data_IF_954723294972
#
_entry.id   IF_954723294972
#
_cell.length_a   1.000
_cell.length_b   1.000
_cell.length_c   1.000
_cell.angle_alpha   90.00
_cell.angle_beta   90.00
_cell.angle_gamma   90.00
#
_symmetry.space_group_name_H-M   'P 1'
#
loop_
_entity.id
_entity.type
_entity.pdbx_description
1 polymer ?
#
# COMPACT_ATOMS: atom_id res chain seq x y z
N UNK A 1 1.78 -15.74 -9.66
CA UNK A 1 2.89 -14.12 -9.62
C UNK A 1 4.57 -14.74 -9.65
N UNK A 2 5.36 -14.34 -10.51
CA UNK A 2 6.50 -14.59 -11.18
C UNK A 2 7.50 -14.71 -10.14
N UNK A 3 7.17 -13.48 -9.55
CA UNK A 3 8.52 -13.12 -8.46
C UNK A 3 8.00 -13.84 -7.18
N UNK A 4 6.71 -14.16 -6.89
CA UNK A 4 6.00 -14.95 -5.55
C UNK A 4 6.81 -16.11 -5.89
N UNK A 5 6.81 -17.27 -7.06
CA UNK A 5 7.38 -17.89 -7.21
C UNK A 5 8.79 -18.05 -7.08
N UNK A 6 9.59 -17.04 -7.62
CA UNK A 6 10.68 -17.32 -7.51
C UNK A 6 11.38 -16.89 -5.92
N UNK A 7 10.74 -16.58 -5.15
CA UNK A 7 11.16 -16.14 -3.66
C UNK A 7 10.88 -17.36 -2.63
N UNK A 8 9.87 -18.27 -3.39
CA UNK A 8 9.43 -19.50 -3.05
C UNK A 8 10.45 -20.47 -3.35
N UNK A 9 10.88 -20.69 -4.17
CA UNK A 9 12.15 -21.55 -5.02
C UNK A 9 13.59 -21.01 -4.09
N UNK A 10 13.79 -19.58 -3.99
CA UNK A 10 14.61 -19.43 -3.45
C UNK A 10 14.41 -19.29 -1.65
N UNK A 11 13.59 -19.79 -1.27
CA UNK A 11 13.39 -19.67 0.13
C UNK A 11 13.88 -18.75 0.80
N UNK A 12 13.22 -17.58 0.20
CA UNK A 12 13.31 -15.82 1.05
C UNK A 12 12.17 -15.64 1.46
N UNK A 13 11.94 -14.72 2.31
CA UNK A 13 11.08 -14.30 2.41
C UNK A 13 10.44 -12.95 1.65
N UNK A 14 8.74 -13.07 2.05
CA UNK A 14 8.12 -12.08 1.27
C UNK A 14 7.23 -10.97 1.69
N UNK A 15 7.15 -10.15 1.80
CA UNK A 15 6.22 -9.17 2.48
C UNK A 15 5.28 -8.38 1.14
N UNK A 16 4.03 -8.67 1.77
CA UNK A 16 3.06 -8.78 0.64
C UNK A 16 1.97 -6.84 1.41
N UNK A 17 2.41 -6.01 0.87
CA UNK A 17 1.47 -4.78 1.27
C UNK A 17 0.24 -4.91 0.35
N UNK A 18 -0.74 -4.39 1.34
CA UNK A 18 -2.04 -4.02 0.63
C UNK A 18 -2.67 -2.11 0.82
N UNK A 19 -2.49 -1.79 -0.39
CA UNK A 19 -2.80 -0.21 0.15
C UNK A 19 -4.39 0.38 -0.73
N UNK A 20 -5.04 0.99 0.12
CA UNK A 20 -6.31 1.03 -0.55
C UNK A 20 -5.89 2.29 -0.24
N UNK A 21 -6.73 3.90 -1.28
CA UNK A 21 -7.07 5.23 -1.00
C UNK A 21 -8.16 5.37 -0.43
N UNK A 22 -7.70 5.91 0.81
CA UNK A 22 -9.18 6.66 1.62
C UNK A 22 -9.75 7.45 0.74
N UNK A 23 -10.81 8.00 0.99
CA UNK A 23 -11.79 8.53 0.79
C UNK A 23 -11.94 9.34 -1.36
N UNK A 24 -11.51 8.39 -2.12
CA UNK A 24 -11.59 8.26 -3.26
C UNK A 24 -12.99 8.84 -4.06
N UNK A 25 -14.12 7.96 -3.59
CA UNK A 25 -15.19 8.15 -4.05
C UNK A 25 -15.68 9.70 -3.74
N UNK A 26 -15.24 10.19 -2.28
CA UNK A 26 -15.72 11.36 -1.58
C UNK A 26 -14.92 12.33 -2.29
N UNK A 27 -13.75 12.24 -2.61
CA UNK A 27 -12.93 13.23 -3.37
C UNK A 27 -13.36 13.29 -4.72
N UNK A 28 -14.15 12.13 -5.28
CA UNK A 28 -14.51 12.19 -6.75
C UNK A 28 -15.81 12.56 -6.88
N UNK A 29 -16.98 12.68 -6.15
CA UNK A 29 -18.01 12.86 -6.18
C UNK A 29 -17.88 14.89 -5.59
N UNK A 30 -16.66 14.93 -4.55
CA UNK A 30 -16.85 16.61 -4.26
C UNK A 30 -16.00 17.06 -5.20
N UNK A 31 -14.92 16.80 -5.64
CA UNK A 31 -13.99 17.58 -6.10
C UNK A 31 -13.90 16.93 -7.71
N UNK A 32 -14.46 15.99 -8.46
CA UNK A 32 -14.28 15.56 -9.26
C UNK A 32 -12.98 14.41 -10.05
N UNK A 33 -13.55 13.77 -11.25
CA UNK A 33 -12.44 12.68 -10.90
C UNK A 33 -11.07 13.38 -11.49
N UNK A 34 -10.36 13.91 -11.74
CA UNK A 34 -9.63 14.66 -11.61
C UNK A 34 -8.81 14.84 -11.11
N UNK A 35 -9.13 15.43 -9.60
CA UNK A 35 -8.97 15.37 -8.55
C UNK A 35 -8.89 13.56 -8.15
N UNK A 36 -9.63 13.04 -7.71
CA UNK A 36 -9.49 11.54 -7.69
C UNK A 36 -8.37 10.91 -8.24
N UNK A 37 -7.99 11.14 -9.49
CA UNK A 37 -6.40 10.41 -10.41
C UNK A 37 -5.53 11.08 -9.67
N UNK A 38 -5.75 12.34 -9.60
CA UNK A 38 -4.27 13.02 -8.63
C UNK A 38 -4.05 12.19 -7.25
N UNK A 39 -5.09 11.42 -6.27
CA UNK A 39 -4.91 11.33 -5.32
C UNK A 39 -4.40 9.68 -5.66
N UNK A 40 -4.60 9.13 -6.68
CA UNK A 40 -4.12 7.98 -6.69
C UNK A 40 -2.66 7.92 -6.96
N UNK A 41 -2.70 8.87 -8.32
CA UNK A 41 -1.03 9.59 -8.35
C UNK A 41 -0.23 9.75 -7.96
N UNK A 42 -0.79 9.88 -6.65
CA UNK A 42 -0.10 10.76 -5.69
C UNK A 42 0.58 9.36 -4.34
N UNK A 43 -0.63 8.45 -4.83
CA UNK A 43 -0.12 7.16 -3.99
C UNK A 43 0.95 6.67 -4.60
N UNK A 44 0.68 6.63 -5.68
CA UNK A 44 1.81 5.83 -6.80
C UNK A 44 3.06 6.88 -6.52
N UNK A 45 3.30 7.85 -6.73
CA UNK A 45 4.89 8.37 -6.59
C UNK A 45 4.83 8.11 -5.28
N UNK A 46 4.15 7.85 -4.06
CA UNK A 46 5.12 7.32 -2.61
C UNK A 46 5.37 6.04 -2.94
N UNK A 47 4.39 5.40 -3.66
CA UNK A 47 4.98 3.74 -3.72
C UNK A 47 6.95 4.07 -4.51
N UNK A 48 6.81 4.65 -5.45
CA UNK A 48 8.30 5.10 -6.70
C UNK A 48 8.66 5.30 -5.74
N UNK A 49 8.62 6.54 -4.64
CA UNK A 49 9.61 7.25 -4.13
C UNK A 49 10.52 6.17 -2.68
N UNK A 50 9.52 5.42 -2.27
CA UNK A 50 10.03 4.97 -0.61
C UNK A 50 10.39 3.25 -0.70
N UNK A 51 9.70 2.59 -1.86
CA UNK A 51 9.73 1.42 -1.70
C UNK A 51 11.05 1.06 -2.85
N UNK A 52 11.78 -0.13 -2.66
CA UNK A 52 12.73 -0.24 -3.43
C UNK A 52 13.39 -0.51 -4.87
N UNK A 53 13.64 -0.66 -5.58
CA UNK A 53 13.76 -0.73 -6.69
C UNK A 53 12.96 -2.41 -7.28
N UNK A 54 13.67 -3.64 -6.60
CA UNK A 54 13.59 -5.25 -6.73
C UNK A 54 11.87 -5.04 -5.99
N UNK A 55 10.66 -4.41 -5.39
CA UNK A 55 9.65 -4.14 -5.25
C UNK A 55 8.76 -4.08 -6.78
N UNK A 56 7.90 -5.08 -6.65
CA UNK A 56 6.93 -4.73 -7.68
C UNK A 56 5.70 -4.85 -7.13
N UNK A 57 4.95 -3.43 -8.01
CA UNK A 57 4.02 -2.88 -7.28
C UNK A 57 2.96 -3.25 -8.39
N UNK A 58 1.32 -3.39 -8.18
CA UNK A 58 0.43 -3.33 -9.33
C UNK A 58 -1.00 -2.51 -8.75
N UNK A 59 -1.53 -2.28 -9.39
CA UNK A 59 -2.85 -1.82 -9.19
C UNK A 59 -3.87 -2.30 -9.25
N UNK A 60 -4.44 -2.98 -8.00
CA UNK A 60 -5.23 -4.35 -7.75
C UNK A 60 -6.70 -4.31 -7.93
N UNK A 61 -6.96 -2.72 -7.69
CA UNK A 61 -8.16 -2.31 -8.50
C UNK A 61 -8.14 -0.47 -8.75
N UNK A 62 -9.80 -0.37 -8.57
CA UNK A 62 -9.84 1.06 -8.85
C UNK A 62 -8.94 2.19 -7.73
N UNK A 63 -9.23 1.54 -6.55
CA UNK A 63 -8.42 2.56 -5.39
C UNK A 63 -7.00 1.83 -4.71
N UNK A 64 -7.19 0.13 -5.27
CA UNK A 64 -6.59 -0.63 -4.23
C UNK A 64 -4.88 -0.90 -5.32
N UNK A 65 -3.75 -0.72 -4.09
CA UNK A 65 -2.20 -1.26 -4.68
C UNK A 65 -1.98 -2.27 -4.16
N UNK A 66 -1.11 -3.04 -4.96
CA UNK A 66 -0.31 -4.40 -3.70
C UNK A 66 1.25 -4.33 -4.08
N UNK A 67 1.76 -4.44 -3.21
CA UNK A 67 3.27 -4.43 -3.50
C UNK A 67 4.11 -5.55 -3.14
N UNK A 68 4.62 -6.08 -3.57
CA UNK A 68 5.46 -7.40 -3.41
C UNK A 68 6.48 -7.06 -2.97
N UNK A 69 7.22 -7.48 -1.40
CA UNK A 69 8.87 -6.72 -1.70
C UNK A 69 9.55 -8.07 -1.06
N UNK A 70 10.13 -8.46 -2.02
CA UNK A 70 11.27 -9.92 -1.35
C UNK A 70 12.59 -9.62 -0.36
N UNK A 71 12.72 -10.32 0.08
CA UNK A 71 13.94 -10.27 0.89
C UNK A 71 13.32 -9.91 2.09
N UNK A 72 12.06 -8.89 2.06
CA UNK A 72 11.69 -8.21 2.66
C UNK A 72 11.12 -8.69 4.49
N UNK A 73 11.52 -8.21 5.81
CA UNK A 73 11.19 -9.05 7.09
C UNK A 73 10.53 -7.98 7.59
N UNK A 74 9.80 -8.08 8.82
CA UNK A 74 8.74 -7.17 9.58
C UNK A 74 9.14 -6.14 9.98
N UNK A 75 10.47 -6.25 10.50
CA UNK A 75 11.39 -4.48 11.19
C UNK A 75 11.49 -3.66 9.49
N UNK A 76 11.95 -4.53 8.73
CA UNK A 76 11.81 -3.48 7.65
C UNK A 76 10.45 -3.23 6.72
N UNK A 77 9.76 -4.49 7.05
CA UNK A 77 8.11 -3.89 6.75
C UNK A 77 7.60 -2.73 7.07
N UNK A 78 7.79 -2.87 8.44
CA UNK A 78 7.30 -1.44 9.47
C UNK A 78 8.00 -0.61 8.86
N UNK A 79 9.10 -0.35 9.20
CA UNK A 79 9.77 0.85 8.29
C UNK A 79 9.30 1.88 7.07
N UNK A 80 9.07 1.05 5.77
CA UNK A 80 8.73 1.00 4.83
C UNK A 80 7.46 1.38 4.86
N UNK A 81 6.41 1.18 5.82
CA UNK A 81 5.08 1.48 6.02
C UNK A 81 4.93 3.15 6.60
N UNK A 82 6.10 2.98 7.46
CA UNK A 82 6.06 4.55 8.30
C UNK A 82 6.52 5.38 6.92
N UNK A 83 7.70 5.86 6.40
CA UNK A 83 8.11 6.18 5.12
C UNK A 83 7.08 6.35 4.33
N UNK A 84 6.41 5.17 3.73
CA UNK A 84 4.95 5.45 2.95
C UNK A 84 4.25 6.53 3.30
N UNK A 85 3.97 6.07 4.74
CA UNK A 85 2.51 7.31 4.95
C UNK A 85 3.42 8.84 5.16
N UNK A 86 4.81 8.86 5.93
CA UNK A 86 5.56 10.25 6.08
C UNK A 86 5.09 10.80 4.43
N UNK A 87 5.87 9.81 3.59
CA UNK A 87 5.72 10.31 2.01
C UNK A 87 4.53 10.63 1.35
N UNK A 88 3.28 10.17 2.23
CA UNK A 88 1.67 10.81 1.43
C UNK A 88 1.68 12.28 2.12
N UNK A 89 2.18 12.54 3.43
CA UNK A 89 2.27 13.56 3.64
C UNK A 89 2.90 15.02 3.10
N UNK A 90 3.93 14.26 2.68
CA UNK A 90 4.92 15.59 1.92
C UNK A 90 4.11 15.72 0.51
N UNK A 91 3.77 14.73 -0.12
CA UNK A 91 3.18 14.90 -1.19
C UNK A 91 1.80 15.65 -1.08
N UNK A 92 0.90 15.46 -0.53
CA UNK A 92 -0.10 16.38 -0.03
C UNK A 92 0.13 17.70 0.18
N UNK A 93 1.13 18.00 0.94
CA UNK A 93 1.55 19.66 1.76
C UNK A 93 2.11 19.93 0.09
N UNK A 94 2.92 19.24 -0.88
CA UNK A 94 3.32 20.00 -1.90
C UNK A 94 2.25 20.17 -3.39
N UNK A 95 1.17 19.54 -3.14
CA UNK A 95 0.26 19.84 -3.83
C UNK A 95 -0.74 20.11 -3.91
N UNK A 96 -1.14 21.36 -2.40
CA UNK A 96 -1.95 22.31 -2.45
C UNK A 96 -3.60 21.98 -2.76
N UNK A 97 -3.77 20.85 -2.77
CA UNK A 97 -5.21 20.70 -3.44
C UNK A 97 -6.06 20.77 -1.92
N UNK A 98 -7.47 20.71 -2.21
CA UNK A 98 -8.44 20.56 -0.66
C UNK A 98 -8.58 19.68 -0.31
N UNK A 99 -7.84 18.60 -0.09
CA UNK A 99 -8.02 17.47 0.24
C UNK A 99 -6.27 16.82 0.71
N UNK A 100 -6.48 16.13 1.18
CA UNK A 100 -5.03 15.33 1.97
C UNK A 100 -5.24 14.21 0.91
N UNK A 101 -3.60 13.51 0.77
CA UNK A 101 -3.89 12.36 0.11
C UNK A 101 -3.64 11.18 0.94
N UNK A 102 -4.44 10.68 0.98
CA UNK A 102 -4.13 9.55 2.41
C UNK A 102 -4.99 8.06 1.76
N UNK A 103 -3.98 7.13 2.31
CA UNK A 103 -3.93 5.77 2.00
C UNK A 103 -4.05 4.60 3.19
N UNK A 104 -4.79 3.68 3.56
CA UNK A 104 -4.33 2.65 4.39
C UNK A 104 -3.79 1.39 4.05
N UNK A 105 -3.13 1.09 4.95
CA UNK A 105 -1.64 -0.35 4.53
C UNK A 105 -2.00 -1.08 5.60
N UNK A 106 -2.01 -2.13 4.81
CA UNK A 106 -1.81 -3.51 6.05
C UNK A 106 -0.58 -4.72 5.21
N UNK A 107 -0.21 -4.95 6.32
CA UNK A 107 0.85 -6.15 5.33
C UNK A 107 1.00 -7.47 6.24
N UNK A 108 1.63 -8.80 5.21
CA UNK A 108 1.61 -9.83 5.73
C UNK A 108 3.58 -10.36 5.25
N UNK A 109 4.05 -10.64 6.33
CA UNK A 109 5.17 -10.93 6.32
C UNK A 109 5.28 -12.60 6.40
N UNK A 110 5.60 -13.21 4.85
CA UNK A 110 5.69 -14.89 4.50
C UNK A 110 6.81 -15.51 4.40
N UNK A 111 7.20 -16.33 5.49
CA UNK A 111 8.44 -17.61 4.20
C UNK A 111 8.09 -18.01 3.05
N UNK A 112 8.46 -17.80 1.99
CA UNK A 112 7.84 -18.54 0.93
C UNK A 112 7.48 -19.95 0.87
N UNK A 113 6.47 -20.10 0.43
CA UNK A 113 5.88 -21.25 0.14
C UNK A 113 4.94 -21.95 1.12
N UNK A 114 4.90 -21.23 2.22
CA UNK A 114 3.80 -21.41 3.45
C UNK A 114 2.61 -20.94 3.16
N UNK A 115 2.10 -19.78 2.24
CA UNK A 115 0.99 -19.65 1.74
C UNK A 115 1.08 -19.16 0.58
N UNK A 116 -0.54 -19.26 -0.69
CA UNK A 116 -0.48 -19.06 -1.72
C UNK A 116 -0.49 -17.22 -1.71
N UNK A 117 -0.14 -16.97 -2.79
CA UNK A 117 0.01 -15.64 -2.93
C UNK A 117 -1.65 -14.84 -2.78
N UNK A 118 -2.44 -15.60 -3.15
CA UNK A 118 -3.72 -15.08 -2.71
C UNK A 118 -4.14 -14.88 -1.31
N UNK A 119 -3.93 -16.30 -0.50
CA UNK A 119 -3.71 -15.63 1.09
C UNK A 119 -3.23 -14.69 1.54
N UNK A 120 -1.58 -13.97 0.91
CA UNK A 120 -1.14 -13.18 1.82
C UNK A 120 -1.91 -12.16 1.26
N UNK A 121 -1.86 -12.02 -0.12
CA UNK A 121 -2.79 -10.72 -0.27
C UNK A 121 -4.02 -10.44 0.99
N UNK A 122 -4.53 -11.69 0.74
CA UNK A 122 -6.09 -11.53 1.31
C UNK A 122 -5.87 -10.96 3.27
N UNK A 123 -4.86 -11.50 3.63
CA UNK A 123 -3.94 -11.12 5.17
C UNK A 123 -3.40 -9.97 5.14
N UNK A 124 -3.13 -9.09 3.70
CA UNK A 124 -2.77 -8.09 4.11
C UNK A 124 -3.69 -7.14 3.87
N UNK A 125 -5.10 -7.54 3.47
CA UNK A 125 -5.84 -6.42 3.08
C UNK A 125 -6.54 -6.68 4.43
N UNK A 126 -6.61 -7.78 5.54
CA UNK A 126 -7.32 -7.79 6.50
C UNK A 126 -6.83 -6.60 7.40
N UNK A 127 -5.24 -6.80 7.72
CA UNK A 127 -4.70 -5.85 8.33
C UNK A 127 -4.79 -4.54 8.02
N UNK A 128 -5.03 -4.04 6.56
CA UNK A 128 -5.06 -2.71 6.14
C UNK A 128 -6.80 -2.06 6.58
N UNK A 129 -7.57 -3.34 6.67
CA UNK A 129 -9.13 -2.73 7.14
C UNK A 129 -8.91 -2.58 8.32
N UNK A 130 -8.07 -3.49 9.29
CA UNK A 130 -7.57 -2.81 10.41
C UNK A 130 -7.16 -2.17 10.96
N UNK A 131 -6.54 -1.72 10.00
CA UNK A 131 -5.56 0.16 10.43
C UNK A 131 -6.68 1.30 9.70
N UNK A 132 -7.35 1.08 8.79
CA UNK A 132 -8.66 1.60 8.82
C UNK A 132 -9.46 1.84 9.52
N UNK A 133 -9.67 0.91 10.33
CA UNK A 133 -10.83 1.19 11.18
C UNK A 133 -10.15 1.99 12.77
N UNK A 134 -8.85 1.32 12.90
CA UNK A 134 -8.26 1.80 14.23
C UNK A 134 -8.10 3.43 13.97
N UNK A 135 -7.27 3.75 12.72
CA UNK A 135 -7.45 5.52 12.07
C UNK A 135 -9.01 6.41 12.17
N UNK A 136 -9.74 5.77 12.00
CA UNK A 136 -11.03 6.37 12.09
C UNK A 136 -12.08 6.37 13.46
N UNK A 137 -11.44 5.47 13.98
CA UNK A 137 -11.87 5.60 15.51
C UNK A 137 -11.34 6.26 16.19
N UNK A 138 -10.06 6.48 16.15
CA UNK A 138 -9.00 8.00 16.41
C UNK A 138 -9.43 9.55 16.23
N UNK A 139 -10.02 9.63 14.87
CA UNK A 139 -10.13 10.94 14.56
C UNK A 139 -12.41 11.25 14.83
N UNK A 140 -12.65 10.03 15.34
CA UNK A 140 -13.66 10.22 16.04
C UNK A 140 -14.00 10.62 18.08
#
# INVERSE_FOLDING_TARGET
EPLYEKCRLQKKPVTVMFIDADHLKYINDTFGHDMGNLEIRGIADGIRKVFPPEAVSMRYGGDEFVVLLPGCEKAQAESLKAAFLKALDEISKSLHAEFDVEASIGYEVVLCGEKSLNECINNADEKMYQFKKARKAQRE
#
